data_IF_357695758789
#
_entry.id   IF_357695758789
#
_cell.length_a   1.000
_cell.length_b   1.000
_cell.length_c   1.000
_cell.angle_alpha   90.00
_cell.angle_beta   90.00
_cell.angle_gamma   90.00
#
_symmetry.space_group_name_H-M   'P 1'
#
loop_
_entity.id
_entity.type
_entity.pdbx_description
1 polymer ?
#
# COMPACT_ATOMS: atom_id res chain seq x y z
N UNK A 1 12.19 7.88 49.77
CA UNK A 1 11.00 7.95 49.53
C UNK A 1 10.70 8.98 48.26
N UNK A 2 9.42 8.52 47.79
CA UNK A 2 9.21 9.24 46.56
C UNK A 2 10.17 8.73 45.47
N UNK A 3 10.03 7.45 44.41
CA UNK A 3 8.66 7.43 44.09
C UNK A 3 7.76 8.35 43.49
N UNK A 4 8.02 8.12 42.03
CA UNK A 4 7.34 8.53 40.45
C UNK A 4 7.56 7.61 39.58
N UNK A 5 7.19 6.79 39.14
CA UNK A 5 6.26 5.98 38.92
C UNK A 5 5.64 7.49 37.42
N UNK A 6 5.73 6.94 36.53
CA UNK A 6 5.38 6.81 35.50
C UNK A 6 6.41 6.20 34.03
N UNK A 7 6.39 4.97 33.93
CA UNK A 7 6.01 4.16 32.80
C UNK A 7 7.04 4.47 31.28
N UNK A 8 6.37 3.11 30.93
CA UNK A 8 7.17 3.10 29.62
C UNK A 8 6.52 3.76 28.25
N UNK A 9 7.58 5.06 27.68
CA UNK A 9 7.05 5.52 26.63
C UNK A 9 7.08 4.57 26.08
N UNK A 10 6.89 3.21 25.59
CA UNK A 10 7.33 2.23 24.65
C UNK A 10 6.82 3.56 23.85
N UNK A 11 8.08 3.72 23.00
CA UNK A 11 7.55 3.37 21.37
C UNK A 11 7.91 2.36 20.22
N UNK A 12 6.74 1.70 21.06
CA UNK A 12 6.30 0.60 20.14
C UNK A 12 5.40 0.81 19.14
N UNK A 13 5.97 1.46 18.08
CA UNK A 13 6.17 1.69 16.55
C UNK A 13 4.92 0.28 16.37
N UNK A 14 4.18 0.10 17.20
CA UNK A 14 3.55 -1.26 16.65
C UNK A 14 2.73 -0.74 15.30
N UNK A 15 3.02 -0.56 13.95
CA UNK A 15 2.37 -1.08 13.09
C UNK A 15 1.73 -1.63 12.75
N UNK A 16 0.31 -1.96 14.14
CA UNK A 16 -0.73 -2.82 13.47
C UNK A 16 -0.81 -3.11 12.06
N UNK A 17 0.01 -4.40 11.40
CA UNK A 17 0.21 -4.86 10.63
C UNK A 17 -0.78 -5.52 9.53
N UNK A 18 -2.30 -4.27 9.64
CA UNK A 18 -3.07 -4.03 8.79
C UNK A 18 -3.25 -4.79 7.47
N UNK A 19 -2.21 -6.51 6.84
CA UNK A 19 -2.33 -6.74 5.59
C UNK A 19 -1.37 -5.69 4.61
N UNK A 20 -0.75 -5.45 4.68
CA UNK A 20 -0.03 -4.32 3.36
C UNK A 20 0.40 -5.73 2.40
N UNK A 21 -0.13 -5.33 1.36
CA UNK A 21 -0.30 -5.72 0.48
C UNK A 21 0.52 -5.60 -0.84
N UNK A 22 2.00 -6.18 -0.89
CA UNK A 22 3.17 -6.18 -1.92
C UNK A 22 2.68 -7.13 -3.19
N UNK A 23 2.84 -5.90 -4.50
CA UNK A 23 2.34 -6.37 -5.78
C UNK A 23 3.65 -5.70 -6.64
N UNK A 24 4.61 -6.77 -7.37
CA UNK A 24 5.54 -6.24 -8.30
C UNK A 24 4.89 -6.46 -9.79
N UNK A 25 5.23 -5.55 -10.35
CA UNK A 25 5.20 -5.29 -11.95
C UNK A 25 6.13 -6.07 -12.85
N UNK A 26 5.59 -7.12 -13.21
CA UNK A 26 6.52 -8.10 -14.41
C UNK A 26 7.25 -7.54 -15.24
N UNK A 27 8.49 -7.71 -16.12
CA UNK A 27 8.78 -7.24 -17.06
C UNK A 27 7.76 -7.62 -18.46
N UNK A 28 7.23 -6.56 -18.74
CA UNK A 28 6.20 -6.91 -20.01
C UNK A 28 4.67 -6.62 -19.89
N UNK A 29 4.21 -6.17 -18.06
CA UNK A 29 3.09 -5.73 -17.83
C UNK A 29 3.18 -4.01 -17.98
N UNK A 30 1.79 -3.64 -18.95
CA UNK A 30 2.09 -2.23 -19.65
C UNK A 30 0.09 -2.09 -19.11
N UNK A 31 0.16 -0.58 -19.25
CA UNK A 31 -1.13 -0.65 -18.97
C UNK A 31 -1.32 0.53 -17.66
N UNK A 32 -3.04 0.56 -16.87
CA UNK A 32 -3.15 1.28 -16.19
C UNK A 32 -2.96 0.83 -14.88
N UNK A 33 -2.75 0.97 -13.64
CA UNK A 33 -2.85 0.71 -12.43
C UNK A 33 -3.64 -0.40 -11.86
N UNK A 34 -5.01 0.57 -11.75
CA UNK A 34 -6.46 -0.12 -11.44
C UNK A 34 -6.60 -1.18 -12.15
N UNK A 35 -6.29 -1.32 -13.91
CA UNK A 35 -6.51 -2.93 -14.31
C UNK A 35 -5.55 -3.76 -13.95
N UNK A 36 -4.56 -3.45 -14.04
CA UNK A 36 -3.62 -4.20 -13.53
C UNK A 36 -3.44 -4.77 -11.96
N UNK A 37 -3.47 -3.59 -11.39
CA UNK A 37 -3.94 -3.95 -9.84
C UNK A 37 -4.91 -4.99 -9.53
N UNK A 38 -6.56 -4.82 -10.13
CA UNK A 38 -7.60 -5.77 -10.38
C UNK A 38 -7.05 -7.21 -10.47
N UNK A 39 -6.65 -7.42 -11.58
CA UNK A 39 -5.61 -8.49 -11.82
C UNK A 39 -5.14 -9.18 -11.68
N UNK A 40 -4.01 -8.43 -10.55
CA UNK A 40 -3.42 -9.35 -9.75
C UNK A 40 -4.03 -9.82 -7.89
N UNK A 41 -4.61 -8.87 -7.53
CA UNK A 41 -5.52 -8.65 -6.71
C UNK A 41 -6.98 -9.61 -6.75
N UNK A 42 -6.91 -10.79 -6.42
CA UNK A 42 -7.66 -11.86 -6.99
C UNK A 42 -8.47 -11.45 -5.87
N UNK A 43 -9.57 -10.46 -5.65
CA UNK A 43 -10.65 -10.52 -4.40
C UNK A 43 -10.74 -8.54 -4.60
N UNK A 44 -10.26 -7.54 -4.93
CA UNK A 44 -10.39 -6.62 -5.19
C UNK A 44 -10.98 -6.13 -6.46
N UNK A 45 -12.27 -5.90 -6.61
CA UNK A 45 -12.72 -4.82 -7.60
C UNK A 45 -11.75 -3.38 -8.28
N UNK A 46 -11.75 -2.68 -9.23
CA UNK A 46 -11.04 -2.08 -9.61
C UNK A 46 -11.78 -0.76 -9.20
N UNK A 47 -13.19 -0.61 -8.55
CA UNK A 47 -13.61 0.14 -7.79
C UNK A 47 -13.06 0.75 -6.60
N UNK A 48 -12.63 -0.83 -6.05
CA UNK A 48 -12.18 -0.81 -4.48
C UNK A 48 -10.57 -0.32 -4.61
N UNK A 49 -9.58 -0.73 -5.26
CA UNK A 49 -8.57 -0.31 -6.01
C UNK A 49 -8.08 1.32 -6.34
N UNK A 50 -9.36 1.67 -6.77
CA UNK A 50 -9.56 3.02 -7.47
C UNK A 50 -9.73 4.09 -5.71
N UNK A 51 -10.56 3.53 -4.58
CA UNK A 51 -11.21 4.19 -3.69
C UNK A 51 -9.38 4.31 -2.73
N UNK A 52 -8.89 3.32 -2.90
CA UNK A 52 -7.65 2.69 -1.62
C UNK A 52 -6.52 3.97 -2.47
N UNK A 53 -6.37 4.31 -3.37
CA UNK A 53 -5.77 5.07 -4.33
C UNK A 53 -5.65 6.53 -3.98
N UNK A 54 -7.50 6.90 -4.10
CA UNK A 54 -7.87 8.09 -3.44
C UNK A 54 -7.70 7.93 -2.34
N UNK A 55 -7.93 7.65 -1.35
CA UNK A 55 -7.31 7.48 -0.11
C UNK A 55 -6.06 7.79 0.44
N UNK A 56 -5.26 7.23 -0.57
CA UNK A 56 -3.73 7.70 -0.67
C UNK A 56 -3.17 6.26 -0.18
N UNK A 57 -3.42 5.32 0.58
CA UNK A 57 -3.36 3.83 0.60
C UNK A 57 -2.10 3.35 -0.31
N UNK A 58 -2.48 3.41 -1.46
CA UNK A 58 -1.64 2.69 -2.19
C UNK A 58 -0.21 3.45 -2.68
N UNK A 59 0.81 2.70 -2.76
CA UNK A 59 1.92 3.51 -2.77
C UNK A 59 2.77 2.62 -3.91
N UNK A 60 3.73 3.35 -4.29
CA UNK A 60 4.21 2.96 -5.43
C UNK A 60 5.80 3.31 -4.74
N UNK A 61 6.94 2.30 -4.81
CA UNK A 61 8.16 2.67 -4.53
C UNK A 61 8.32 3.86 -3.28
N UNK A 62 7.97 3.93 -2.25
CA UNK A 62 7.67 4.92 -1.59
C UNK A 62 7.16 6.03 -1.56
N UNK A 63 6.16 6.63 -3.25
CA UNK A 63 5.74 7.24 -3.39
C UNK A 63 4.13 7.16 -3.58
N UNK A 64 3.36 7.94 -3.35
CA UNK A 64 1.51 8.15 -3.44
C UNK A 64 1.43 8.20 -5.00
N UNK A 65 0.35 7.30 -5.50
CA UNK A 65 0.00 6.81 -7.03
C UNK A 65 -1.26 7.40 -7.19
N UNK A 66 -1.20 7.69 -8.61
CA UNK A 66 -2.49 8.04 -9.27
C UNK A 66 -3.71 7.02 -9.75
N UNK A 67 -4.69 6.17 -9.93
CA UNK A 67 -5.27 5.03 -10.25
C UNK A 67 -5.00 4.94 -11.54
N UNK A 68 -5.25 6.36 -12.72
CA UNK A 68 -4.95 6.29 -14.14
C UNK A 68 -3.07 6.58 -14.44
N UNK A 69 -2.82 6.38 -13.21
CA UNK A 69 -1.19 6.23 -13.63
C UNK A 69 -0.77 4.97 -14.37
N UNK A 70 -0.27 5.34 -15.30
CA UNK A 70 0.52 3.84 -16.55
C UNK A 70 1.41 2.96 -15.28
N UNK A 71 1.24 1.46 -15.30
CA UNK A 71 2.64 0.90 -14.56
C UNK A 71 3.02 0.65 -15.81
N UNK A 72 4.51 0.46 -15.31
CA UNK A 72 5.87 0.53 -16.03
C UNK A 72 6.49 -1.23 -15.55
N UNK A 73 7.11 -1.80 -16.12
CA UNK A 73 8.10 -3.07 -15.67
C UNK A 73 9.00 -2.87 -14.21
N UNK A 74 8.84 -3.39 -13.48
CA UNK A 74 9.58 -3.11 -11.86
C UNK A 74 9.47 -1.94 -11.36
N UNK A 75 8.07 -1.73 -10.90
CA UNK A 75 7.68 -1.09 -10.28
C UNK A 75 6.75 -2.05 -9.30
N UNK A 76 7.14 -1.69 -7.84
CA UNK A 76 6.49 -2.28 -6.66
C UNK A 76 5.29 -1.13 -6.23
N UNK A 77 4.31 -1.84 -6.29
CA UNK A 77 2.94 -1.55 -5.32
C UNK A 77 3.09 -1.94 -4.35
N UNK A 78 2.51 -1.16 -3.09
CA UNK A 78 1.75 -1.68 -1.91
C UNK A 78 0.96 -0.71 -1.56
N UNK A 79 -0.34 -1.78 -1.13
CA UNK A 79 -1.81 -1.76 -0.57
C UNK A 79 -1.67 -1.77 0.81
N UNK A 80 -2.10 -0.83 1.93
CA UNK A 80 -2.36 -0.74 3.13
C UNK A 80 -3.95 -1.15 3.30
#
# INVERSE_FOLDING_TARGET
MQEDLWDNAGDEAETDNGSVWSFTVPEGATGRLDAWLAAQAAGLSRARIQALIKEGRVTCAGGPVKANAPVKAGQAFAID
#
